data_IF_674184136310
#
_entry.id   IF_674184136310
#
_cell.length_a   1.000
_cell.length_b   1.000
_cell.length_c   1.000
_cell.angle_alpha   90.00
_cell.angle_beta   90.00
_cell.angle_gamma   90.00
#
_symmetry.space_group_name_H-M   'P 1'
#
loop_
_entity.id
_entity.type
_entity.pdbx_description
1 polymer ?
#
# COMPACT_ATOMS: atom_id res chain seq x y z
N UNK A 1 2.63 1.69 -21.08
CA UNK A 1 1.86 0.89 -20.35
C UNK A 1 1.24 1.33 -18.91
N UNK A 2 0.21 0.82 -19.09
CA UNK A 2 -0.78 0.48 -17.87
C UNK A 2 -1.46 -0.41 -18.07
N UNK A 3 -1.53 -1.09 -16.41
CA UNK A 3 -2.03 -1.88 -16.51
C UNK A 3 -2.96 -2.20 -14.46
N UNK A 4 -3.96 -2.29 -14.96
CA UNK A 4 -4.89 -2.14 -14.12
C UNK A 4 -5.60 -3.13 -13.41
N UNK A 5 -5.44 -2.44 -11.88
CA UNK A 5 -5.82 -3.87 -10.98
C UNK A 5 -7.43 -3.55 -9.98
N UNK A 6 -7.95 -3.85 -10.25
CA UNK A 6 -9.68 -3.48 -9.89
C UNK A 6 -10.22 -4.79 -9.10
N UNK A 7 -9.77 -5.78 -8.48
CA UNK A 7 -10.37 -6.83 -7.79
C UNK A 7 -10.00 -6.94 -6.28
N UNK A 8 -9.35 -6.30 -5.64
CA UNK A 8 -8.36 -6.02 -4.26
C UNK A 8 -9.80 -5.31 -3.39
N UNK A 9 -10.19 -5.77 -2.32
CA UNK A 9 -11.05 -5.25 -1.20
C UNK A 9 -10.25 -4.64 0.03
N UNK A 10 -8.86 -5.36 0.36
CA UNK A 10 -7.92 -4.82 1.19
C UNK A 10 -6.38 -4.50 0.73
N UNK A 11 -5.83 -3.61 1.45
CA UNK A 11 -4.36 -2.80 1.32
C UNK A 11 -3.17 -4.56 0.94
N UNK A 12 -3.80 -5.06 1.20
CA UNK A 12 -3.26 -6.76 1.32
C UNK A 12 -3.16 -7.15 0.00
N UNK A 13 -4.43 -7.48 -0.62
CA UNK A 13 -4.75 -7.87 -1.38
C UNK A 13 -4.32 -6.93 -3.23
N UNK A 14 -4.31 -5.73 -2.26
CA UNK A 14 -3.68 -4.45 -3.51
C UNK A 14 -2.72 -4.97 -3.71
N UNK A 15 -1.39 -4.90 -2.95
CA UNK A 15 0.18 -5.46 -2.91
C UNK A 15 0.07 -6.61 -3.84
N UNK A 16 -0.43 -8.10 -3.44
CA UNK A 16 -0.93 -9.23 -3.88
C UNK A 16 -1.18 -9.30 -5.24
N UNK A 17 -1.98 -8.79 -5.81
CA UNK A 17 -2.31 -8.65 -7.18
C UNK A 17 -1.89 -8.04 -7.84
N UNK A 18 -1.33 -6.76 -7.99
CA UNK A 18 -0.01 -6.57 -8.31
C UNK A 18 1.13 -6.55 -8.65
N UNK A 19 1.68 -7.21 -7.37
CA UNK A 19 2.52 -8.13 -8.04
C UNK A 19 2.50 -9.08 -9.31
N UNK A 20 1.83 -9.86 -8.78
CA UNK A 20 0.83 -10.91 -9.68
C UNK A 20 0.84 -9.76 -11.23
N UNK A 21 0.46 -9.28 -11.65
CA UNK A 21 0.36 -8.53 -13.06
C UNK A 21 1.88 -7.83 -13.20
N UNK A 22 2.28 -7.91 -12.41
CA UNK A 22 4.02 -7.26 -12.66
C UNK A 22 4.37 -8.28 -13.30
N UNK A 23 4.88 -9.64 -12.43
CA UNK A 23 5.06 -11.04 -12.93
C UNK A 23 4.83 -11.17 -14.09
N UNK A 24 3.76 -10.75 -14.50
CA UNK A 24 3.24 -11.17 -15.75
C UNK A 24 3.51 -11.01 -17.15
N UNK A 25 4.09 -9.50 -16.35
CA UNK A 25 4.37 -8.48 -17.62
C UNK A 25 5.91 -8.71 -17.56
N UNK A 26 6.72 -8.06 -19.02
CA UNK A 26 7.85 -8.20 -19.28
C UNK A 26 8.65 -7.25 -18.82
N UNK A 27 8.39 -6.73 -17.42
CA UNK A 27 9.20 -5.93 -16.92
C UNK A 27 10.60 -6.67 -15.79
N UNK A 28 11.48 -6.05 -16.22
CA UNK A 28 13.11 -7.24 -15.29
C UNK A 28 13.03 -5.99 -13.41
N UNK A 29 13.05 -6.93 -13.28
CA UNK A 29 13.19 -6.11 -11.82
C UNK A 29 12.36 -5.15 -11.76
N UNK A 30 11.40 -4.66 -10.95
CA UNK A 30 10.97 -3.54 -10.90
C UNK A 30 11.30 -2.93 -9.65
N UNK A 31 12.04 -1.75 -9.85
CA UNK A 31 12.26 -0.73 -8.57
C UNK A 31 10.41 0.41 -8.45
N UNK A 32 9.48 -0.41 -7.59
CA UNK A 32 7.77 -0.31 -7.00
C UNK A 32 7.97 1.40 -6.54
N UNK A 33 7.38 2.10 -7.46
CA UNK A 33 7.22 3.57 -6.38
C UNK A 33 5.86 3.58 -5.90
N UNK A 34 5.54 3.73 -4.53
CA UNK A 34 3.79 3.41 -3.76
C UNK A 34 3.75 5.15 -3.79
N UNK A 35 2.37 5.57 -4.37
CA UNK A 35 1.97 6.98 -4.47
C UNK A 35 0.79 6.93 -3.99
N UNK A 36 0.48 7.81 -3.05
CA UNK A 36 -0.96 7.54 -2.06
C UNK A 36 -0.91 9.27 -0.95
N UNK A 37 -1.66 8.81 -0.40
CA UNK A 37 -1.81 9.92 0.78
C UNK A 37 -1.22 9.87 2.04
N UNK A 38 -0.86 11.05 2.50
CA UNK A 38 0.17 11.08 3.57
C UNK A 38 -0.40 10.03 5.22
N UNK A 39 -1.62 10.18 5.36
CA UNK A 39 -1.94 9.28 6.24
C UNK A 39 -1.50 7.80 6.19
N UNK A 40 -2.05 7.60 4.63
CA UNK A 40 -1.66 5.78 4.29
C UNK A 40 -0.57 5.46 3.87
N UNK A 41 0.09 6.23 3.42
CA UNK A 41 1.42 5.66 2.91
C UNK A 41 2.46 4.76 3.82
N UNK A 42 1.98 5.17 5.21
CA UNK A 42 2.93 4.16 6.24
C UNK A 42 2.62 2.82 6.38
N UNK A 43 1.23 2.49 6.11
CA UNK A 43 0.53 1.44 6.31
C UNK A 43 0.56 0.75 4.69
N UNK A 44 0.55 1.22 3.53
CA UNK A 44 0.64 0.82 2.32
C UNK A 44 2.37 0.42 2.42
N UNK A 45 3.64 1.17 2.67
CA UNK A 45 4.70 0.51 2.87
C UNK A 45 4.98 -0.81 3.59
N UNK A 46 4.02 -0.45 4.52
CA UNK A 46 4.63 -1.85 5.99
C UNK A 46 3.94 -2.94 5.41
N UNK A 47 3.00 -3.17 4.43
CA UNK A 47 2.24 -4.16 3.65
C UNK A 47 3.18 -4.81 2.56
N UNK A 48 3.46 -3.39 2.09
CA UNK A 48 4.29 -4.08 0.39
C UNK A 48 5.47 -4.64 0.83
N UNK A 49 6.30 -4.26 2.25
CA UNK A 49 7.44 -4.95 2.37
C UNK A 49 7.09 -6.33 3.25
N UNK A 50 6.19 -6.06 3.78
CA UNK A 50 5.71 -7.85 4.09
C UNK A 50 4.90 -8.68 2.76
N UNK A 51 4.94 -7.99 2.00
CA UNK A 51 4.50 -9.03 0.77
C UNK A 51 5.84 -9.19 -0.01
N UNK A 52 7.01 -8.91 0.23
CA UNK A 52 8.57 -8.83 0.15
C UNK A 52 8.95 -7.89 -1.07
N UNK A 53 7.90 -6.64 -1.10
CA UNK A 53 8.04 -6.03 -2.58
C UNK A 53 9.48 -5.01 -1.68
N UNK A 54 10.50 -4.59 -2.53
CA UNK A 54 11.28 -3.74 -2.32
C UNK A 54 10.53 -2.31 -2.84
N UNK A 55 10.06 -1.42 -1.95
CA UNK A 55 9.33 0.18 -2.71
C UNK A 55 9.63 0.88 -1.83
N UNK A 56 9.60 2.49 -2.76
CA UNK A 56 9.88 3.88 -2.12
C UNK A 56 8.42 4.43 -2.29
N UNK A 57 8.02 5.29 -1.38
CA UNK A 57 6.90 6.08 -1.08
C UNK A 57 6.84 7.22 -1.20
N UNK A 58 5.86 7.85 -2.03
CA UNK A 58 5.80 9.53 -2.02
C UNK A 58 4.13 9.39 -1.76
N UNK A 59 4.26 10.39 -1.14
CA UNK A 59 2.41 11.05 -0.43
C UNK A 59 2.28 12.60 -1.02
N UNK A 60 0.64 12.68 -1.07
CA UNK A 60 0.34 13.61 -1.31
C UNK A 60 -0.40 13.79 0.05
N UNK A 61 -0.30 15.35 0.41
CA UNK A 61 -0.79 15.99 1.54
C UNK A 61 -2.42 16.35 1.45
N UNK A 62 -2.61 15.57 2.87
CA UNK A 62 -3.88 15.17 3.31
C UNK A 62 -4.36 16.88 3.74
N UNK A 63 -6.07 17.46 3.46
CA UNK A 63 -5.88 18.44 4.01
C UNK A 63 -6.68 17.64 5.77
N UNK A 64 -5.87 19.36 6.38
CA UNK A 64 -5.94 19.15 7.92
C UNK A 64 -7.21 18.83 8.83
N UNK A 65 -8.44 19.18 7.98
CA UNK A 65 -9.75 18.69 8.38
C UNK A 65 -9.60 17.35 8.69
N UNK A 66 -9.60 16.65 7.71
CA UNK A 66 -9.78 15.28 8.02
C UNK A 66 -8.41 14.46 8.44
N UNK A 67 -7.37 14.96 8.47
CA UNK A 67 -6.11 14.57 8.80
C UNK A 67 -6.43 13.82 10.34
N UNK A 68 -6.55 13.83 11.30
CA UNK A 68 -7.02 13.45 12.40
C UNK A 68 -7.73 12.19 12.39
N UNK A 69 -8.89 12.48 12.02
CA UNK A 69 -9.87 11.35 11.95
C UNK A 69 -8.95 10.01 10.63
N UNK A 70 -8.31 10.53 9.70
CA UNK A 70 -7.81 9.36 9.11
C UNK A 70 -6.64 8.82 9.82
N UNK A 71 -5.80 9.57 10.35
CA UNK A 71 -4.55 9.05 10.87
C UNK A 71 -5.41 7.85 12.04
N UNK A 72 -6.40 8.13 13.10
CA UNK A 72 -6.72 7.22 13.78
C UNK A 72 -7.32 6.00 13.34
N UNK A 73 -7.85 6.17 12.15
CA UNK A 73 -8.53 5.24 11.71
C UNK A 73 -7.54 4.25 11.18
N UNK A 74 -6.35 4.81 10.79
CA UNK A 74 -5.16 4.31 10.33
C UNK A 74 -4.49 3.48 11.44
N UNK A 75 -4.41 4.03 12.52
CA UNK A 75 -3.13 3.75 13.36
C UNK A 75 -4.16 2.03 13.90
N UNK A 76 -5.69 2.05 14.41
CA UNK A 76 -6.12 1.04 14.87
C UNK A 76 -6.01 0.28 13.08
N UNK A 77 -6.40 0.37 12.27
CA UNK A 77 -5.88 -0.65 10.77
C UNK A 77 -4.37 -1.12 11.30
N UNK A 78 -3.24 -0.22 11.49
CA UNK A 78 -1.88 -1.09 11.42
C UNK A 78 -1.83 -1.82 12.76
N UNK A 79 -2.35 -1.17 14.27
CA UNK A 79 -2.56 -2.65 15.20
C UNK A 79 -3.08 -3.71 14.86
N UNK A 80 -4.31 -3.76 14.16
CA UNK A 80 -5.23 -4.99 13.95
C UNK A 80 -4.01 -5.57 12.92
N UNK A 81 -3.55 -5.16 11.99
CA UNK A 81 -2.87 -5.95 10.98
C UNK A 81 -1.50 -6.78 11.80
N UNK A 82 -0.66 -5.71 12.63
CA UNK A 82 0.05 -6.49 13.55
C UNK A 82 -0.58 -8.06 14.56
N UNK A 83 -1.63 -7.30 15.27
CA UNK A 83 -2.05 -8.46 16.02
C UNK A 83 -2.81 -9.64 15.17
N UNK A 84 -2.69 -9.92 13.93
CA UNK A 84 -2.98 -10.90 13.16
C UNK A 84 -1.82 -11.41 12.42
N UNK A 85 -0.64 -11.15 12.68
CA UNK A 85 0.17 -11.78 12.41
C UNK A 85 1.07 -12.23 13.35
N UNK A 86 0.77 -12.29 14.62
CA UNK A 86 0.71 -13.10 16.08
C UNK A 86 -0.31 -14.07 15.84
#
# INVERSE_FOLDING_TARGET
MILLEDKSTSTVENFQYSKQLIMKSDVKVPKILIITNDYHLYRAMLVAENSGLIVDGVSSKTPITVRINYLVREYYAVMKGIAKEF
#
